data_IF_686927308172
#
_entry.id   IF_686927308172
#
_cell.length_a   1.000
_cell.length_b   1.000
_cell.length_c   1.000
_cell.angle_alpha   90.00
_cell.angle_beta   90.00
_cell.angle_gamma   90.00
#
_symmetry.space_group_name_H-M   'P 1'
#
loop_
_entity.id
_entity.type
_entity.pdbx_description
1 polymer ?
#
# COMPACT_ATOMS: atom_id res chain seq x y z
N UNK A 1 -12.44 -21.36 54.27
CA UNK A 1 -12.09 -20.98 53.09
C UNK A 1 -11.55 -19.86 52.12
N UNK A 2 -10.63 -19.90 52.11
CA UNK A 2 -9.75 -18.47 51.93
C UNK A 2 -8.90 -18.68 50.40
N UNK A 3 -9.31 -18.59 49.20
CA UNK A 3 -8.74 -18.72 48.10
C UNK A 3 -7.73 -17.16 47.26
N UNK A 4 -6.80 -17.54 47.50
CA UNK A 4 -5.58 -16.96 47.04
C UNK A 4 -5.63 -15.80 45.89
N UNK A 5 -4.73 -14.31 45.89
CA UNK A 5 -4.69 -14.06 44.74
C UNK A 5 -4.40 -14.82 43.41
N UNK A 6 -5.18 -14.36 42.45
CA UNK A 6 -4.19 -14.18 40.94
C UNK A 6 -4.65 -13.14 40.44
N UNK A 7 -3.97 -12.94 39.57
CA UNK A 7 -4.31 -11.56 37.90
C UNK A 7 -5.27 -11.93 37.03
N UNK A 8 -6.11 -10.69 37.02
CA UNK A 8 -7.05 -10.74 36.18
C UNK A 8 -6.94 -9.50 35.47
N UNK A 9 -6.21 -9.04 34.22
CA UNK A 9 -6.44 -7.88 33.26
C UNK A 9 -8.08 -7.68 33.26
N UNK A 10 -8.78 -6.62 33.56
CA UNK A 10 -9.50 -5.55 33.36
C UNK A 10 -9.14 -5.17 31.64
N UNK A 11 -9.89 -5.96 30.51
CA UNK A 11 -10.21 -5.52 29.50
C UNK A 11 -10.87 -4.00 29.40
N UNK A 12 -9.57 -3.04 28.96
CA UNK A 12 -9.78 -2.09 27.96
C UNK A 12 -9.14 -2.25 26.72
N UNK A 13 -9.21 -3.45 25.61
CA UNK A 13 -8.65 -3.28 24.67
C UNK A 13 -9.36 -2.11 23.72
N UNK A 14 -8.96 -0.91 23.61
CA UNK A 14 -9.34 0.32 22.64
C UNK A 14 -8.11 0.05 21.33
N UNK A 15 -8.85 -1.11 20.81
CA UNK A 15 -7.96 -1.66 19.41
C UNK A 15 -8.70 -0.27 18.12
N UNK A 16 -7.80 0.84 18.34
CA UNK A 16 -7.89 2.02 17.70
C UNK A 16 -7.52 1.15 15.83
N UNK A 17 -8.67 1.29 15.28
CA UNK A 17 -8.39 0.65 14.08
C UNK A 17 -7.65 2.60 13.40
N UNK A 18 -6.48 2.43 13.60
CA UNK A 18 -5.96 3.17 12.74
C UNK A 18 -5.56 2.97 11.72
N UNK A 19 -5.73 3.85 10.39
CA UNK A 19 -5.41 3.64 9.10
C UNK A 19 -4.10 2.72 8.74
N UNK A 20 -4.21 1.17 9.10
CA UNK A 20 -2.85 1.01 8.64
C UNK A 20 -2.55 0.89 7.62
N UNK A 21 -1.28 1.30 6.79
CA UNK A 21 -1.08 1.22 6.07
C UNK A 21 -0.12 -0.14 6.04
N UNK A 22 0.19 -0.45 4.73
CA UNK A 22 0.74 -2.38 4.54
C UNK A 22 2.29 -1.77 4.63
N UNK A 23 3.17 -1.04 5.14
CA UNK A 23 4.39 -0.76 6.07
C UNK A 23 3.83 -0.88 7.52
N UNK A 24 3.10 -0.65 8.18
CA UNK A 24 2.79 -1.20 9.85
C UNK A 24 2.83 -2.26 9.94
N UNK A 25 1.81 -2.98 8.65
CA UNK A 25 1.30 -4.35 9.06
C UNK A 25 2.46 -5.25 8.43
N UNK A 26 3.66 -4.93 7.51
CA UNK A 26 4.81 -5.67 7.13
C UNK A 26 5.37 -5.54 8.54
N UNK A 27 5.55 -4.37 9.01
CA UNK A 27 6.52 -4.39 10.69
C UNK A 27 6.30 -5.63 11.45
N UNK A 28 4.90 -5.25 11.47
CA UNK A 28 4.24 -6.11 12.57
C UNK A 28 4.44 -7.55 12.26
N UNK A 29 4.55 -7.91 10.92
CA UNK A 29 4.37 -9.14 10.45
C UNK A 29 6.00 -10.01 10.68
N UNK A 30 6.96 -8.83 10.38
CA UNK A 30 8.30 -8.92 10.11
C UNK A 30 8.70 -9.00 11.56
N UNK A 31 8.31 -8.84 12.75
CA UNK A 31 8.57 -8.77 14.18
C UNK A 31 7.93 -10.02 14.61
N UNK A 32 6.72 -10.74 14.23
CA UNK A 32 6.18 -12.00 15.27
C UNK A 32 6.67 -13.23 14.03
N UNK A 33 7.49 -12.95 13.05
CA UNK A 33 7.97 -14.03 12.00
C UNK A 33 9.30 -13.69 11.77
N UNK A 34 10.18 -14.46 12.20
CA UNK A 34 11.76 -14.30 11.76
C UNK A 34 11.61 -14.70 9.77
N UNK A 35 11.17 -15.75 10.17
CA UNK A 35 11.00 -16.60 8.76
C UNK A 35 10.41 -15.79 7.41
N UNK A 36 11.08 -15.63 6.66
CA UNK A 36 10.39 -14.55 5.45
C UNK A 36 8.70 -15.57 4.94
N UNK A 37 9.07 -16.58 4.59
CA UNK A 37 7.46 -17.29 4.24
C UNK A 37 6.19 -17.27 5.55
N UNK A 38 6.54 -17.34 6.51
CA UNK A 38 5.56 -17.26 7.44
C UNK A 38 5.14 -15.71 8.03
N UNK A 39 6.02 -14.99 7.34
CA UNK A 39 5.69 -13.27 7.37
C UNK A 39 5.08 -12.97 6.28
N UNK A 40 4.88 -13.65 5.29
CA UNK A 40 4.37 -13.46 3.98
C UNK A 40 2.64 -14.02 3.95
N UNK A 41 2.14 -15.12 4.77
CA UNK A 41 1.55 -15.50 5.06
C UNK A 41 0.14 -15.06 6.23
N UNK A 42 1.15 -14.24 7.03
CA UNK A 42 1.14 -12.78 8.01
C UNK A 42 0.43 -12.11 7.42
N UNK A 43 0.99 -11.31 6.46
CA UNK A 43 0.84 -10.40 5.38
C UNK A 43 -0.31 -10.91 4.68
N UNK A 44 -0.74 -11.39 3.94
CA UNK A 44 -1.41 -12.26 3.15
C UNK A 44 -2.76 -12.43 4.63
N UNK A 45 -3.15 -12.94 5.72
CA UNK A 45 -4.29 -12.92 6.81
C UNK A 45 -4.61 -11.62 7.24
N UNK A 46 -3.48 -10.51 7.35
CA UNK A 46 -3.86 -9.40 7.83
C UNK A 46 -4.63 -8.50 6.56
N UNK A 47 -4.01 -8.80 5.38
CA UNK A 47 -4.75 -8.00 3.88
C UNK A 47 -6.44 -8.98 3.71
N UNK A 48 -5.92 -10.13 4.26
CA UNK A 48 -7.89 -10.51 4.20
C UNK A 48 -9.07 -10.44 5.00
N UNK A 49 -8.22 -9.75 6.61
CA UNK A 49 -9.07 -9.37 7.31
C UNK A 49 -9.06 -7.96 7.47
N UNK A 50 -8.22 -7.13 6.92
CA UNK A 50 -8.53 -5.37 6.64
C UNK A 50 -8.52 -4.91 5.35
N UNK A 51 -8.75 -3.14 5.33
CA UNK A 51 -8.95 -2.62 3.91
C UNK A 51 -7.78 -2.92 3.38
N UNK A 52 -6.86 -3.30 3.42
CA UNK A 52 -5.39 -3.46 2.72
C UNK A 52 -5.73 -4.36 1.58
N UNK A 53 -6.51 -5.37 1.26
CA UNK A 53 -6.63 -6.35 0.36
C UNK A 53 -7.28 -5.14 -1.34
N UNK A 54 -8.34 -4.52 -0.59
CA UNK A 54 -9.07 -4.02 -1.49
C UNK A 54 -7.78 -2.60 -2.58
N UNK A 55 -6.86 -2.37 -2.15
CA UNK A 55 -6.20 -1.15 -2.79
C UNK A 55 -5.19 -2.27 -3.75
N UNK A 56 -5.00 -1.47 -5.59
CA UNK A 56 -4.75 -2.52 -6.19
C UNK A 56 -3.00 -2.41 -5.85
N UNK A 57 -2.99 -1.46 -5.30
CA UNK A 57 -1.08 -1.58 -5.05
C UNK A 57 -0.90 -2.40 -3.82
N UNK A 58 -1.62 -2.96 -3.18
CA UNK A 58 -1.57 -3.68 -1.83
C UNK A 58 -1.61 -4.96 -2.27
N UNK A 59 -2.90 -5.40 -3.39
CA UNK A 59 -2.49 -6.44 -4.21
C UNK A 59 -1.27 -6.95 -4.89
N UNK A 60 -0.96 -5.71 -5.52
CA UNK A 60 0.06 -5.82 -5.91
C UNK A 60 1.61 -6.25 -5.46
N UNK A 61 1.70 -5.73 -3.95
CA UNK A 61 2.46 -6.26 -3.07
C UNK A 61 2.38 -6.95 -2.68
N UNK A 62 1.44 -7.16 -2.45
CA UNK A 62 1.09 -9.02 -2.04
C UNK A 62 1.54 -10.54 -2.92
N UNK A 63 0.93 -9.90 -4.11
CA UNK A 63 1.20 -11.09 -5.58
C UNK A 63 2.91 -10.99 -5.78
N UNK A 64 3.04 -10.14 -5.10
CA UNK A 64 5.38 -9.83 -5.19
C UNK A 64 5.66 -10.71 -4.12
N UNK A 65 4.99 -10.44 -2.75
CA UNK A 65 5.61 -11.32 -1.97
C UNK A 65 5.40 -12.84 -2.13
N UNK A 66 4.17 -13.51 -2.58
CA UNK A 66 3.95 -14.61 -2.39
C UNK A 66 4.91 -15.34 -3.58
N UNK A 67 5.35 -14.70 -4.69
CA UNK A 67 6.54 -15.51 -5.40
C UNK A 67 7.19 -15.21 -4.91
N UNK A 68 8.06 -13.79 -4.13
CA UNK A 68 9.15 -14.02 -3.30
C UNK A 68 9.15 -15.51 -2.33
N UNK A 69 7.65 -15.35 -1.59
CA UNK A 69 7.95 -16.84 -0.55
C UNK A 69 8.00 -17.96 -1.65
N UNK A 70 7.45 -18.21 -2.65
CA UNK A 70 7.42 -19.71 -3.38
C UNK A 70 9.08 -19.73 -3.56
N UNK A 71 9.90 -18.48 -4.49
CA UNK A 71 11.07 -18.99 -4.10
C UNK A 71 11.94 -19.11 -3.37
N UNK A 72 11.97 -18.46 -1.92
CA UNK A 72 12.45 -18.70 -1.00
C UNK A 72 12.31 -20.46 -0.31
N UNK A 73 10.70 -20.76 -0.37
CA UNK A 73 10.85 -21.86 -0.11
C UNK A 73 11.62 -23.04 -0.99
N UNK A 74 11.30 -22.78 -2.22
CA UNK A 74 11.95 -23.29 -3.51
C UNK A 74 13.74 -23.78 -3.45
N UNK A 75 13.92 -22.29 -2.23
CA UNK A 75 15.86 -22.25 -2.14
C UNK A 75 16.65 -21.55 -2.80
N UNK A 76 15.77 -20.85 -4.61
CA UNK A 76 16.13 -19.96 -5.29
C UNK A 76 16.92 -19.12 -4.97
N UNK A 77 15.92 -18.14 -3.75
CA UNK A 77 16.51 -17.18 -2.93
C UNK A 77 17.03 -17.25 -1.84
N UNK A 78 17.48 -16.22 -0.83
CA UNK A 78 17.60 -16.41 0.46
C UNK A 78 16.42 -15.91 1.33
N UNK A 79 16.28 -15.73 2.11
CA UNK A 79 15.11 -15.14 2.99
C UNK A 79 15.18 -13.87 3.09
N UNK A 80 16.96 -13.48 3.48
CA UNK A 80 17.56 -11.46 3.90
C UNK A 80 16.62 -11.26 2.13
N UNK A 81 17.91 -11.63 1.03
CA UNK A 81 17.39 -11.44 -0.40
C UNK A 81 15.99 -11.42 -0.65
N UNK A 82 14.72 -12.02 -0.11
CA UNK A 82 13.57 -11.89 -0.59
C UNK A 82 13.14 -11.30 0.38
N UNK A 83 13.45 -10.60 1.28
CA UNK A 83 13.40 -9.36 2.56
C UNK A 83 13.66 -8.18 1.56
N UNK A 84 14.90 -7.94 1.04
CA UNK A 84 15.06 -7.11 0.27
C UNK A 84 14.77 -6.30 -1.04
N UNK A 85 13.98 -7.71 -1.50
CA UNK A 85 13.29 -7.35 -2.84
C UNK A 85 11.88 -6.84 -2.42
N UNK A 86 11.13 -7.26 -1.25
CA UNK A 86 10.33 -6.90 -1.27
C UNK A 86 10.12 -5.66 -0.53
N UNK A 87 10.82 -4.84 0.09
CA UNK A 87 11.18 -3.88 0.47
C UNK A 87 11.48 -2.96 -0.87
N UNK A 88 12.18 -3.07 -1.83
CA UNK A 88 12.67 -2.13 -3.33
C UNK A 88 10.96 -2.24 -4.11
N UNK A 89 9.94 -3.01 -3.94
CA UNK A 89 8.88 -2.91 -4.20
C UNK A 89 8.12 -2.29 -3.38
N UNK A 90 8.09 -2.02 -2.17
CA UNK A 90 7.36 -1.04 -1.56
C UNK A 90 7.94 0.17 -1.87
N UNK A 91 9.10 0.74 -2.12
CA UNK A 91 9.87 1.99 -2.62
C UNK A 91 8.96 2.16 -3.83
N UNK A 92 9.26 1.41 -5.05
CA UNK A 92 8.69 1.80 -6.28
C UNK A 92 7.20 2.20 -5.89
N UNK A 93 6.58 1.16 -5.44
CA UNK A 93 4.58 1.40 -5.21
C UNK A 93 4.83 2.82 -4.52
N UNK A 94 5.36 3.52 -3.70
CA UNK A 94 5.33 4.41 -2.86
C UNK A 94 5.58 5.86 -4.05
N UNK A 95 7.01 5.71 -4.60
CA UNK A 95 7.44 6.47 -5.67
C UNK A 95 6.30 6.77 -6.64
N UNK A 96 5.94 5.45 -6.96
CA UNK A 96 4.63 5.73 -8.27
C UNK A 96 3.58 6.49 -7.55
N UNK A 97 2.74 6.27 -6.29
CA UNK A 97 1.91 7.19 -5.57
C UNK A 97 2.30 8.57 -5.78
N UNK A 98 3.78 8.96 -5.21
CA UNK A 98 3.96 10.28 -5.08
C UNK A 98 4.09 10.86 -6.82
N UNK A 99 4.62 10.29 -7.19
CA UNK A 99 4.45 10.79 -9.00
C UNK A 99 3.49 11.02 -9.43
N UNK A 100 2.22 10.07 -9.02
CA UNK A 100 0.90 10.13 -9.61
C UNK A 100 0.18 11.44 -8.55
N UNK A 101 0.05 11.66 -7.60
CA UNK A 101 -0.20 12.82 -6.02
C UNK A 101 0.78 13.94 -7.14
N UNK A 102 1.58 14.55 -7.52
CA UNK A 102 2.49 15.49 -8.10
C UNK A 102 1.80 15.70 -9.47
N UNK A 103 1.09 14.71 -10.37
CA UNK A 103 0.89 15.31 -11.58
C UNK A 103 -0.48 16.18 -11.17
N UNK A 104 -0.20 17.45 -12.03
CA UNK A 104 -1.83 18.17 -11.83
C UNK A 104 -2.92 17.76 -12.91
N UNK A 105 -3.87 17.66 -12.00
CA UNK A 105 -5.08 16.71 -12.45
C UNK A 105 -5.66 17.67 -13.43
N UNK A 106 -4.39 17.65 -14.63
CA UNK A 106 -5.43 18.12 -16.15
C UNK A 106 -7.05 18.01 -16.47
N UNK A 107 -7.51 16.97 -16.14
CA UNK A 107 -8.76 16.86 -16.60
C UNK A 107 -9.83 17.83 -15.77
N UNK A 108 -9.48 18.93 -14.94
CA UNK A 108 -10.66 19.99 -14.26
C UNK A 108 -10.16 21.01 -15.22
N UNK A 109 -9.47 21.22 -16.46
CA UNK A 109 -9.69 22.59 -16.83
C UNK A 109 -10.64 22.29 -18.17
N UNK A 110 -11.58 22.67 -18.20
CA UNK A 110 -12.58 23.47 -19.60
C UNK A 110 -12.21 22.90 -20.31
N UNK A 111 -12.50 22.32 -22.08
CA UNK A 111 -11.26 22.80 -23.12
C UNK A 111 -11.69 24.56 -23.56
N UNK A 112 -10.49 24.63 -23.52
CA UNK A 112 -10.36 26.01 -24.15
C UNK A 112 -11.04 25.95 -25.25
N UNK A 113 -11.77 26.11 -25.67
CA UNK A 113 -12.25 26.39 -26.96
C UNK A 113 -11.57 27.56 -28.15
N UNK A 114 -10.79 26.85 -29.35
CA UNK A 114 -10.30 27.65 -29.77
C UNK A 114 -11.01 28.62 -30.10
N UNK A 115 -10.08 29.88 -29.62
CA UNK A 115 -10.60 31.25 -29.92
C UNK A 115 -10.63 31.97 -31.92
N UNK A 116 -11.69 32.10 -32.85
CA UNK A 116 -11.31 31.68 -34.04
C UNK A 116 -11.71 33.22 -34.04
N UNK A 117 -10.88 33.70 -34.62
CA UNK A 117 -10.79 34.84 -35.04
C UNK A 117 -10.74 35.02 -36.61
N UNK A 118 -11.89 36.21 -37.15
CA UNK A 118 -12.18 36.09 -38.24
C UNK A 118 -12.31 37.68 -38.83
N UNK A 119 -11.21 37.77 -40.10
CA UNK A 119 -11.10 39.39 -40.41
C UNK A 119 -12.95 40.05 -40.65
N UNK A 120 -13.19 40.98 -40.03
CA UNK A 120 -14.33 41.38 -40.44
C UNK A 120 -14.88 43.10 -40.71
N UNK A 121 -14.49 43.34 -42.11
CA UNK A 121 -13.94 44.73 -42.59
C UNK A 121 -12.56 45.40 -42.55
N UNK A 122 -12.48 46.13 -41.65
CA UNK A 122 -10.93 46.92 -41.47
C UNK A 122 -10.81 46.36 -40.16
N UNK A 123 -11.39 45.83 -39.46
CA UNK A 123 -10.65 44.98 -37.85
C UNK A 123 -11.26 43.40 -37.93
N UNK A 124 -10.55 42.28 -36.84
CA UNK A 124 -10.73 41.95 -36.80
C UNK A 124 -11.52 41.03 -35.66
N UNK A 125 -12.63 40.48 -35.40
CA UNK A 125 -13.16 39.69 -34.17
C UNK A 125 -12.81 38.55 -33.98
N UNK A 126 -13.21 38.36 -32.96
CA UNK A 126 -12.67 36.72 -32.14
C UNK A 126 -13.75 36.07 -31.74
N UNK A 127 -13.78 35.36 -31.63
CA UNK A 127 -15.27 34.42 -30.79
C UNK A 127 -14.72 33.11 -29.69
#
# INVERSE_FOLDING_TARGET
>A
MRWVLRAGALEIAVLGFGCATVQSIQAECENRHPDFVDMVECLKQEAAAGSLGQSRDARTYLAHADTLAHRAKAGEITHRDARAALREMYVKIAQTQAAQAALPRADSAPPRRPMICVPRGSGVSCF
#
